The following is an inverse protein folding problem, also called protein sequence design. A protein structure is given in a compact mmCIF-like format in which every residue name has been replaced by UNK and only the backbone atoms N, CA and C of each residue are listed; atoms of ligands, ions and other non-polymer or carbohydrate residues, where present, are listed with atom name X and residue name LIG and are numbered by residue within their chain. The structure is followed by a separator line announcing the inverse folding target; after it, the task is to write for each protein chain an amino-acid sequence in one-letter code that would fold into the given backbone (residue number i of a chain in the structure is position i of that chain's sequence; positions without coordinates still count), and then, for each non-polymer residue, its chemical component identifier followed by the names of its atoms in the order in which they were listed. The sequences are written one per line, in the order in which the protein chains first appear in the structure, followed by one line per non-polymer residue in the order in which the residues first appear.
data_IF_955780632056
#
_entry.id   IF_955780632056
#
_cell.length_a   1.000
_cell.length_b   1.000
_cell.length_c   1.000
_cell.angle_alpha   90.00
_cell.angle_beta   90.00
_cell.angle_gamma   90.00
#
_symmetry.space_group_name_H-M   'P 1'
#
loop_
_entity.id
_entity.type
_entity.pdbx_description
1 polymer ?
#
# COMPACT_ATOMS: atom_id res chain seq x y z
N UNK A 1 25.30 -30.96 -24.90
CA UNK A 1 26.09 -30.18 -23.87
C UNK A 1 25.10 -28.85 -23.99
N UNK A 2 26.47 -28.12 -24.94
CA UNK A 2 26.54 -26.68 -24.86
C UNK A 2 25.17 -26.24 -25.46
N UNK A 3 24.39 -27.17 -26.69
CA UNK A 3 22.41 -26.23 -27.17
C UNK A 3 22.05 -26.42 -25.89
N UNK A 4 21.85 -27.86 -24.61
CA UNK A 4 20.84 -27.34 -23.49
C UNK A 4 21.55 -26.07 -22.64
N UNK A 5 22.76 -25.96 -22.63
CA UNK A 5 23.21 -24.84 -21.47
C UNK A 5 22.24 -23.52 -22.03
N UNK A 6 22.28 -23.38 -23.50
CA UNK A 6 21.92 -22.04 -24.05
C UNK A 6 20.67 -22.19 -24.23
N UNK A 7 19.81 -22.96 -24.48
CA UNK A 7 18.54 -23.12 -24.04
C UNK A 7 17.86 -22.69 -22.26
N UNK A 8 18.87 -23.35 -21.46
CA UNK A 8 18.80 -22.88 -20.12
C UNK A 8 18.58 -21.66 -19.37
N UNK A 9 19.87 -21.24 -20.46
CA UNK A 9 19.99 -19.29 -20.39
C UNK A 9 19.08 -18.39 -20.59
N UNK A 10 18.56 -18.74 -21.63
CA UNK A 10 17.61 -18.43 -22.20
C UNK A 10 16.05 -18.37 -21.52
N UNK A 11 15.56 -19.54 -20.93
CA UNK A 11 14.89 -19.75 -20.46
C UNK A 11 15.24 -19.25 -18.67
N UNK A 12 15.94 -19.32 -18.18
CA UNK A 12 16.44 -18.33 -16.78
C UNK A 12 16.43 -16.60 -17.14
N UNK A 13 16.72 -16.46 -18.46
CA UNK A 13 16.65 -14.67 -18.79
C UNK A 13 14.89 -14.23 -18.96
N UNK A 14 14.58 -15.21 -19.46
CA UNK A 14 13.00 -15.07 -19.50
C UNK A 14 12.47 -15.11 -18.68
N UNK A 15 12.94 -16.50 -17.63
CA UNK A 15 12.11 -16.08 -16.12
C UNK A 15 12.48 -15.00 -15.21
N UNK A 16 13.67 -14.39 -15.22
CA UNK A 16 14.39 -13.13 -14.64
C UNK A 16 13.66 -11.97 -15.01
N UNK A 17 13.26 -11.85 -16.46
CA UNK A 17 12.35 -10.72 -17.70
C UNK A 17 10.99 -10.95 -16.57
N UNK A 18 10.44 -11.67 -16.30
CA UNK A 18 9.48 -11.81 -16.43
C UNK A 18 8.97 -11.37 -14.65
N UNK A 19 9.88 -11.96 -14.30
CA UNK A 19 9.86 -12.05 -12.56
C UNK A 19 10.49 -10.68 -12.01
N UNK A 20 11.07 -9.68 -12.93
CA UNK A 20 11.89 -8.47 -13.02
C UNK A 20 10.42 -7.46 -13.16
N UNK A 21 9.51 -7.85 -14.52
CA UNK A 21 8.55 -7.29 -14.97
C UNK A 21 7.42 -7.24 -14.00
N UNK A 22 7.10 -8.83 -13.41
CA UNK A 22 6.27 -8.96 -12.21
C UNK A 22 6.17 -8.06 -11.05
N UNK A 23 7.51 -8.14 -10.70
CA UNK A 23 7.56 -7.10 -9.09
C UNK A 23 7.76 -5.70 -10.30
N UNK A 24 7.86 -5.12 -10.81
CA UNK A 24 8.09 -3.36 -11.18
C UNK A 24 6.46 -2.99 -11.18
N UNK A 25 5.74 -3.98 -12.32
CA UNK A 25 4.35 -3.80 -13.10
C UNK A 25 3.05 -3.91 -12.21
N UNK A 26 3.42 -4.79 -11.18
CA UNK A 26 2.64 -5.61 -10.27
C UNK A 26 1.72 -4.45 -9.83
N UNK A 27 2.77 -4.16 -8.59
CA UNK A 27 2.57 -2.71 -8.04
C UNK A 27 1.37 -1.36 -8.30
N UNK A 28 2.28 -0.85 -9.55
CA UNK A 28 1.72 -0.30 -10.30
C UNK A 28 0.02 -0.57 -10.82
N UNK A 29 0.13 -2.09 -11.38
CA UNK A 29 -1.41 -2.31 -11.71
C UNK A 29 -2.40 -2.63 -10.82
N UNK A 30 -2.11 -2.50 -9.54
CA UNK A 30 -2.84 -2.61 -8.36
C UNK A 30 -3.65 -1.76 -7.82
N UNK A 31 -2.38 -0.47 -7.50
CA UNK A 31 -2.43 1.13 -7.09
C UNK A 31 -3.68 1.13 -8.61
N UNK A 32 -3.50 1.06 -9.69
CA UNK A 32 -4.10 1.98 -11.03
C UNK A 32 -5.43 1.19 -10.83
N UNK A 33 -6.03 0.36 -10.45
CA UNK A 33 -6.96 -0.57 -10.27
C UNK A 33 -7.61 -0.12 -9.35
N UNK A 34 -6.89 0.50 -8.22
CA UNK A 34 -7.47 1.01 -6.80
C UNK A 34 -7.82 2.57 -6.99
N UNK A 35 -6.81 3.57 -7.75
CA UNK A 35 -7.43 4.39 -8.03
C UNK A 35 -7.82 5.01 -9.62
N UNK A 36 -7.73 4.35 -10.54
CA UNK A 36 -7.86 5.12 -11.88
C UNK A 36 -8.84 4.33 -12.40
N UNK A 37 -9.89 3.16 -11.97
CA UNK A 37 -10.43 2.19 -12.35
C UNK A 37 -10.08 1.31 -13.59
N UNK A 38 -8.77 1.38 -13.88
CA UNK A 38 -8.77 0.50 -14.94
C UNK A 38 -7.99 -0.71 -14.76
N UNK A 39 -9.42 -1.59 -14.63
CA UNK A 39 -9.50 -2.75 -14.40
C UNK A 39 -8.48 -3.34 -15.86
N UNK A 40 -6.94 -3.52 -15.69
CA UNK A 40 -5.99 -3.73 -16.89
C UNK A 40 -6.88 -5.69 -17.19
N UNK A 41 -7.18 -5.46 -18.55
CA UNK A 41 -7.94 -6.73 -19.04
C UNK A 41 -7.14 -8.24 -18.55
N UNK A 42 -6.58 -8.27 -17.68
CA UNK A 42 -5.53 -9.19 -17.19
C UNK A 42 -6.78 -9.80 -15.74
N UNK A 43 -7.31 -8.70 -15.08
CA UNK A 43 -8.07 -9.03 -13.88
C UNK A 43 -9.09 -9.81 -14.24
N UNK A 44 -9.65 -10.96 -13.61
CA UNK A 44 -10.99 -11.66 -14.15
C UNK A 44 -12.13 -10.86 -13.28
N UNK A 45 -13.05 -11.55 -14.35
CA UNK A 45 -14.15 -10.61 -13.80
C UNK A 45 -14.90 -10.88 -12.32
N UNK A 46 -14.59 -12.01 -12.28
CA UNK A 46 -15.13 -13.13 -11.26
C UNK A 46 -14.40 -11.62 -9.54
N UNK A 47 -13.23 -11.33 -9.30
CA UNK A 47 -12.71 -10.05 -8.77
C UNK A 47 -13.20 -8.79 -8.64
N UNK A 48 -13.47 -8.20 -10.13
CA UNK A 48 -14.04 -6.73 -10.20
C UNK A 48 -14.49 -6.46 -9.16
N UNK A 49 -16.06 -6.74 -8.64
CA UNK A 49 -17.01 -7.05 -7.64
C UNK A 49 -16.26 -6.18 -6.57
N UNK A 50 -15.38 -6.89 -5.92
CA UNK A 50 -14.44 -7.31 -4.76
C UNK A 50 -13.54 -5.74 -4.91
N UNK A 51 -13.01 -5.78 -5.69
CA UNK A 51 -11.97 -4.77 -6.34
C UNK A 51 -12.89 -3.26 -6.25
N UNK A 52 -14.13 -3.51 -7.02
CA UNK A 52 -14.89 -1.99 -6.54
C UNK A 52 -15.42 -2.06 -5.33
N UNK A 53 -15.40 -2.65 -4.42
CA UNK A 53 -15.69 -2.33 -2.88
C UNK A 53 -14.49 -2.04 -2.11
N UNK A 54 -13.34 -2.64 -2.28
CA UNK A 54 -12.28 -2.28 -1.83
C UNK A 54 -11.46 -0.75 -2.03
N UNK A 55 -11.82 -0.37 -3.69
CA UNK A 55 -11.41 0.85 -4.08
C UNK A 55 -11.88 2.29 -3.11
N UNK A 56 -13.56 1.86 -3.17
CA UNK A 56 -14.49 2.96 -2.11
C UNK A 56 -13.66 2.96 -1.36
N UNK A 57 -13.27 1.97 -0.40
CA UNK A 57 -12.86 2.33 0.90
C UNK A 57 -11.80 2.94 1.05
N UNK A 58 -10.35 2.24 -0.19
CA UNK A 58 -9.42 3.20 0.31
C UNK A 58 -9.28 4.40 -0.20
N UNK A 59 -10.00 4.62 -1.49
CA UNK A 59 -10.21 5.75 -1.97
C UNK A 59 -10.46 6.96 -1.21
N UNK A 60 -11.40 6.41 -0.25
CA UNK A 60 -11.59 7.29 0.99
C UNK A 60 -10.93 7.40 1.95
N UNK A 61 -10.19 6.79 2.42
CA UNK A 61 -8.95 6.78 3.39
C UNK A 61 -7.88 7.55 3.11
N UNK A 62 -7.68 7.22 1.46
CA UNK A 62 -6.09 7.88 1.29
C UNK A 62 -6.33 9.03 0.96
N UNK A 63 -7.76 9.52 0.14
CA UNK A 63 -8.37 11.33 0.17
C UNK A 63 -7.93 11.62 1.78
N UNK A 64 -9.16 11.56 2.35
CA UNK A 64 -8.82 11.18 4.00
C UNK A 64 -6.66 12.08 4.36
N UNK A 65 -6.18 11.12 4.21
CA UNK A 65 -5.36 10.92 4.94
C UNK A 65 -4.11 12.37 3.96
N UNK A 66 -4.45 12.33 2.52
CA UNK A 66 -3.79 13.61 1.70
C UNK A 66 -4.27 14.61 2.59
N UNK A 67 -5.62 14.73 2.65
CA UNK A 67 -5.86 16.45 3.29
C UNK A 67 -5.65 16.72 5.06
N UNK A 68 -5.52 15.75 5.07
CA UNK A 68 -4.76 15.99 7.19
C UNK A 68 -3.54 15.94 6.59
N UNK A 69 -2.42 15.55 5.70
CA UNK A 69 -1.29 15.64 5.18
C UNK A 69 -1.08 17.27 4.47
N UNK A 70 -1.98 17.74 3.98
CA UNK A 70 -2.07 19.14 3.57
C UNK A 70 -1.99 19.98 4.74
N UNK A 71 -3.31 19.65 5.75
CA UNK A 71 -3.43 20.57 6.66
C UNK A 71 -2.45 20.57 7.86
N UNK A 72 -1.37 19.48 7.84
CA UNK A 72 -0.40 19.56 8.71
C UNK A 72 0.61 20.11 8.02
N UNK A 73 1.02 20.35 6.73
CA UNK A 73 2.14 20.66 5.78
C UNK A 73 2.78 19.56 6.02
N UNK A 74 2.67 18.29 5.29
CA UNK A 74 3.61 17.19 5.28
C UNK A 74 3.36 17.26 3.97
N UNK A 75 4.63 17.16 3.25
CA UNK A 75 4.73 17.25 1.97
C UNK A 75 4.41 15.53 1.26
N UNK A 76 3.73 15.26 0.09
CA UNK A 76 4.12 14.05 -0.54
C UNK A 76 4.81 13.45 -0.54
N UNK A 77 6.12 14.10 -0.50
CA UNK A 77 7.31 13.33 -0.43
C UNK A 77 8.43 12.97 0.48
N UNK A 78 7.56 13.58 1.88
CA UNK A 78 7.88 13.25 3.42
C UNK A 78 6.55 11.84 3.48
N UNK A 79 6.03 11.59 3.24
CA UNK A 79 4.70 10.48 3.07
C UNK A 79 5.16 9.36 2.37
N UNK A 80 6.17 9.30 1.41
CA UNK A 80 6.38 8.58 0.79
C UNK A 80 7.90 8.23 1.78
N UNK A 81 9.13 9.17 1.53
CA UNK A 81 9.94 9.13 2.86
C UNK A 81 9.60 7.65 4.04
N UNK A 82 8.81 8.83 4.51
CA UNK A 82 7.98 8.28 5.79
C UNK A 82 7.90 6.47 5.76
N UNK A 83 7.58 6.24 4.54
CA UNK A 83 7.09 4.71 3.81
C UNK A 83 8.36 3.86 3.62
N UNK A 84 9.22 4.98 3.14
CA UNK A 84 11.41 3.70 3.00
C UNK A 84 11.86 3.80 4.53
N UNK A 85 11.35 4.50 5.07
CA UNK A 85 12.28 4.23 6.85
C UNK A 85 11.51 3.11 7.24
N UNK A 86 10.04 2.65 7.20
CA UNK A 86 9.63 1.31 8.02
C UNK A 86 10.46 0.36 7.30
N UNK A 87 11.19 -0.42 8.74
CA UNK A 87 11.75 -1.54 8.47
C UNK A 87 10.65 -2.64 8.95
N UNK A 88 11.21 -3.76 7.78
CA UNK A 88 10.49 -4.84 8.14
C UNK A 88 10.61 -5.45 9.59
N UNK A 89 11.31 -5.41 10.57
CA UNK A 89 11.31 -5.69 11.76
C UNK A 89 10.36 -5.12 12.63
N UNK A 90 10.54 -3.94 12.46
CA UNK A 90 9.20 -3.23 13.17
C UNK A 90 7.74 -2.96 13.04
N UNK A 91 7.96 -3.69 10.96
CA UNK A 91 6.15 -4.37 10.69
C UNK A 91 6.04 -5.17 11.40
N UNK A 92 7.03 -6.39 11.18
CA UNK A 92 6.82 -7.56 12.04
C UNK A 92 6.59 -7.68 13.84
N UNK A 93 7.05 -6.89 14.58
CA UNK A 93 7.29 -6.51 15.93
C UNK A 93 5.67 -5.61 16.03
N UNK A 94 5.41 -4.83 15.40
CA UNK A 94 3.80 -4.38 15.56
C UNK A 94 3.11 -5.36 15.41
N UNK A 95 2.97 -6.11 14.18
CA UNK A 95 1.52 -7.46 13.79
C UNK A 95 1.78 -8.73 14.65
N UNK A 96 3.36 -8.47 15.37
CA UNK A 96 3.12 -9.44 16.71
C UNK A 96 2.41 -9.04 18.13
N UNK A 97 3.17 -7.79 18.66
CA UNK A 97 1.84 -7.51 19.47
C UNK A 97 0.63 -7.33 19.18
N UNK A 98 -0.07 -7.06 17.88
CA UNK A 98 -1.77 -6.80 17.67
C UNK A 98 -1.96 -8.20 17.85
N UNK A 99 -1.08 -9.26 17.27
CA UNK A 99 -1.55 -10.37 17.26
C UNK A 99 -1.68 -11.24 18.64
N UNK A 100 -0.89 -10.99 19.73
CA UNK A 100 -0.91 -11.51 21.17
C UNK A 100 -1.86 -10.57 21.71
N UNK A 101 -2.14 -9.14 21.65
CA UNK A 101 -3.00 -8.56 22.12
C UNK A 101 -4.41 -8.57 21.86
N UNK A 102 -5.26 -8.70 22.62
CA UNK A 102 -6.90 -8.47 22.50
C UNK A 102 -7.52 -6.93 22.32
N UNK A 103 -7.11 -6.72 21.12
CA UNK A 103 -8.10 -5.56 20.27
C UNK A 103 -9.03 -5.15 20.45
N UNK A 104 -9.29 -3.77 21.81
CA UNK A 104 -10.20 -3.04 22.12
C UNK A 104 -10.81 -1.81 21.49
N UNK A 105 -9.92 -1.19 20.82
CA UNK A 105 -10.10 -0.27 20.24
C UNK A 105 -8.91 0.22 18.74
N UNK A 106 -9.74 0.78 17.95
CA UNK A 106 -8.90 1.71 17.00
C UNK A 106 -7.63 2.58 17.17
N UNK A 107 -7.72 3.13 18.55
CA UNK A 107 -6.45 3.86 19.01
C UNK A 107 -5.67 2.66 19.19
N UNK A 108 -5.82 1.89 19.90
CA UNK A 108 -5.07 1.03 20.49
C UNK A 108 -3.72 0.16 19.60
N UNK A 109 -4.62 0.30 17.88
CA UNK A 109 -4.06 -0.40 16.92
C UNK A 109 -2.95 0.41 16.33
N UNK A 110 -3.65 2.06 16.49
CA UNK A 110 -2.20 3.30 16.03
C UNK A 110 -1.12 3.19 17.24
N UNK A 111 -1.53 3.01 18.69
CA UNK A 111 -0.45 3.05 19.43
C UNK A 111 0.03 2.08 19.57
N UNK A 112 -0.10 0.61 18.92
CA UNK A 112 0.94 0.14 18.94
C UNK A 112 1.90 0.16 17.63
N UNK A 113 0.84 0.63 16.89
CA UNK A 113 1.80 0.68 15.26
C UNK A 113 2.58 1.75 15.51
N UNK A 114 2.62 3.42 16.00
CA UNK A 114 3.38 4.37 16.58
C UNK A 114 4.65 3.90 17.26
N UNK A 115 4.84 2.91 18.35
CA UNK A 115 5.23 2.08 19.29
C UNK A 115 6.45 1.41 18.72
N UNK A 116 6.00 0.75 17.98
CA UNK A 116 7.09 -0.35 17.06
C UNK A 116 7.61 0.79 15.43
N UNK A 117 6.62 1.39 14.70
CA UNK A 117 7.10 2.06 13.18
C UNK A 117 7.46 2.72 13.68
N UNK A 118 9.01 3.23 13.59
CA UNK A 118 9.77 4.77 13.49
C UNK A 118 9.52 5.18 12.16
N UNK A 119 9.43 6.42 12.46
CA UNK A 119 9.58 7.51 10.99
C UNK A 119 10.36 8.67 11.69
N UNK A 120 10.90 9.43 10.99
CA UNK A 120 11.85 10.42 11.29
C UNK A 120 11.41 11.33 10.57
N UNK A 121 10.93 11.04 9.13
CA UNK A 121 10.49 12.53 8.17
C UNK A 121 9.04 12.97 8.61
N UNK A 122 8.33 12.66 9.51
CA UNK A 122 7.09 13.43 9.98
C UNK A 122 6.79 12.59 11.47
N UNK A 123 5.71 13.41 12.39
CA UNK A 123 5.54 13.06 13.42
C UNK A 123 4.11 11.92 12.94
N UNK A 124 3.95 10.83 13.14
CA UNK A 124 3.06 9.77 13.07
C UNK A 124 1.61 10.37 13.65
N UNK A 125 1.88 11.34 14.63
CA UNK A 125 0.66 11.72 15.25
C UNK A 125 -0.35 12.59 14.77
N UNK A 126 0.12 13.15 13.81
CA UNK A 126 -0.24 13.93 12.89
C UNK A 126 -1.65 13.30 12.29
N UNK A 127 -1.19 11.81 11.70
CA UNK A 127 -2.19 11.08 11.42
C UNK A 127 -3.46 10.07 12.18
N UNK A 128 -3.52 10.15 13.24
CA UNK A 128 -4.31 9.41 14.34
C UNK A 128 -5.93 10.14 13.87
N UNK A 129 -6.06 11.49 13.97
CA UNK A 129 -7.11 11.35 14.08
C UNK A 129 -7.79 10.97 12.35
N UNK A 130 -6.93 10.99 11.52
CA UNK A 130 -7.77 10.52 10.26
C UNK A 130 -7.69 8.83 10.64
N UNK A 131 -6.56 8.31 11.16
CA UNK A 131 -6.68 6.69 11.57
C UNK A 131 -7.82 6.08 12.08
N UNK A 132 -8.52 7.05 13.31
CA UNK A 132 -9.36 6.73 13.78
C UNK A 132 -10.78 6.92 13.21
N UNK A 133 -10.67 8.01 13.02
CA UNK A 133 -11.93 8.21 11.74
C UNK A 133 -12.51 7.30 10.63
N UNK A 134 -11.02 6.67 9.92
CA UNK A 134 -11.81 6.19 8.75
C UNK A 134 -11.29 4.27 9.14
N UNK A 135 -10.92 4.15 10.32
CA UNK A 135 -10.13 2.29 10.38
C UNK A 135 -11.18 2.13 11.50
N UNK A 136 -11.91 1.18 10.66
CA UNK A 136 -12.81 0.16 11.52
C UNK A 136 -11.88 -1.29 12.47
N UNK A 137 -12.23 -1.70 13.42
CA UNK A 137 -11.93 -2.70 14.30
C UNK A 137 -11.84 -3.83 13.81
N UNK A 138 -13.51 -4.28 12.94
CA UNK A 138 -13.67 -5.06 12.31
C UNK A 138 -13.02 -5.09 11.07
N UNK A 139 -12.39 -3.97 10.45
CA UNK A 139 -11.38 -4.26 9.60
C UNK A 139 -10.26 -5.11 9.81
N UNK A 140 -9.07 -4.03 10.71
CA UNK A 140 -8.44 -4.54 11.34
C UNK A 140 -8.30 -6.45 11.82
N UNK A 141 -9.38 -6.82 12.56
CA UNK A 141 -9.56 -7.98 12.77
C UNK A 141 -9.57 -8.94 11.74
N UNK A 142 -10.46 -8.76 10.23
CA UNK A 142 -10.35 -9.18 8.84
C UNK A 142 -8.83 -9.26 8.75
N UNK A 143 -8.13 -7.81 8.35
CA UNK A 143 -6.89 -7.89 7.56
C UNK A 143 -5.66 -8.71 8.83
N UNK A 144 -6.11 -9.14 10.01
CA UNK A 144 -4.64 -9.77 10.89
C UNK A 144 -4.95 -11.53 10.26
N UNK A 145 -6.83 -11.51 11.02
CA UNK A 145 -6.62 -13.08 10.31
C UNK A 145 -6.40 -13.32 8.46
N UNK A 146 -6.43 -12.56 7.92
CA UNK A 146 -6.11 -12.58 6.72
C UNK A 146 -4.32 -13.03 6.08
N UNK A 147 -3.50 -11.63 6.70
CA UNK A 147 -2.02 -12.56 7.02
C UNK A 147 -2.14 -13.16 7.76
N UNK A 148 -2.29 -13.97 8.71
CA UNK A 148 -2.25 -15.30 9.31
C UNK A 148 -2.43 -16.51 8.41
N UNK A 149 -3.90 -16.21 8.16
CA UNK A 149 -4.38 -17.44 7.13
C UNK A 149 -3.72 -17.83 5.97
N UNK A 150 -2.68 -16.70 5.60
CA UNK A 150 -2.17 -17.13 4.24
C UNK A 150 -0.34 -16.71 4.10
N UNK A 151 0.01 -16.79 5.95
CA UNK A 151 0.73 -16.64 5.90
C UNK A 151 2.14 -14.85 5.09
N UNK A 152 0.94 -14.22 4.88
CA UNK A 152 1.71 -13.21 4.02
C UNK A 152 2.90 -12.13 4.47
N UNK A 153 3.11 -12.87 5.92
CA UNK A 153 4.68 -12.29 6.59
C UNK A 153 5.77 -12.77 6.16
N UNK A 154 5.28 -14.23 5.78
CA UNK A 154 6.99 -14.77 5.24
C UNK A 154 6.55 -15.03 3.72
N UNK A 155 5.62 -14.83 2.75
CA UNK A 155 5.10 -14.75 1.58
C UNK A 155 5.26 -13.16 0.54
N UNK A 156 5.00 -12.36 1.71
CA UNK A 156 4.92 -11.21 0.66
C UNK A 156 6.15 -10.51 1.17
N UNK A 157 7.00 -10.28 -0.08
CA UNK A 157 7.75 -9.25 -0.24
C UNK A 157 7.99 -7.66 0.41
N UNK A 158 8.15 -7.23 1.45
CA UNK A 158 7.90 -6.19 2.40
C UNK A 158 8.60 -4.95 1.08
N UNK A 159 9.42 -5.54 0.37
CA UNK A 159 9.51 -3.78 -0.60
C UNK A 159 8.41 -3.80 -1.96
N UNK A 160 7.67 -5.00 -1.59
CA UNK A 160 6.30 -5.13 -2.36
C UNK A 160 5.47 -4.25 -1.73
N UNK A 161 5.36 -4.40 -0.67
CA UNK A 161 3.88 -4.11 0.19
C UNK A 161 4.41 -1.98 0.08
N UNK A 162 5.36 -1.58 0.21
CA UNK A 162 5.66 -0.21 0.05
C UNK A 162 6.06 0.47 -1.10
N UNK A 163 6.12 -0.76 -1.93
CA UNK A 163 6.24 0.29 -3.52
C UNK A 163 4.40 -0.02 -3.96
N UNK A 164 3.77 -1.26 -3.41
CA UNK A 164 2.23 -1.22 -3.87
C UNK A 164 1.74 0.89 -3.23
N UNK A 165 2.42 0.63 -1.32
CA UNK A 165 1.74 2.17 -0.67
C UNK A 165 2.16 3.59 -1.31
N UNK A 166 3.43 3.59 -1.73
CA UNK A 166 3.90 4.47 -2.68
C UNK A 166 3.25 4.62 -3.71
N UNK A 167 2.81 3.83 -4.92
CA UNK A 167 2.46 4.03 -6.12
C UNK A 167 1.06 4.43 -5.74
N UNK A 168 -0.17 3.97 -4.67
CA UNK A 168 -0.98 4.76 -4.05
C UNK A 168 -1.03 6.14 -4.08
N UNK A 169 0.01 6.88 -3.10
CA UNK A 169 0.33 8.13 -3.17
C UNK A 169 0.83 8.71 -4.08
N UNK A 170 1.58 8.22 -4.93
CA UNK A 170 1.72 9.07 -6.05
C UNK A 170 0.86 9.16 -7.02
N UNK A 171 0.01 8.08 -7.34
CA UNK A 171 -1.32 8.61 -8.34
C UNK A 171 -2.55 9.14 -7.81
N UNK A 172 -2.22 9.63 -6.26
CA UNK A 172 -3.27 10.23 -5.74
C UNK A 172 -2.62 11.74 -5.83
N UNK A 173 -1.39 12.14 -5.51
CA UNK A 173 -0.70 13.31 -6.18
C UNK A 173 -0.87 13.48 -7.78
N UNK A 174 -0.78 12.92 -8.71
CA UNK A 174 -1.41 12.83 -9.83
C UNK A 174 -2.69 13.43 -10.41
N UNK A 175 -3.56 12.55 -9.92
CA UNK A 175 -5.14 12.90 -9.69
C UNK A 175 -5.33 14.05 -9.02
N UNK A 176 -4.99 14.88 -8.08
CA UNK A 176 -4.92 16.09 -7.56
C UNK A 176 -4.37 16.90 -8.64
N UNK A 177 -2.95 17.36 -8.65
CA UNK A 177 -2.33 18.07 -9.83
C UNK A 177 -2.91 18.26 -11.07
N UNK A 178 -3.78 17.13 -11.37
CA UNK A 178 -4.71 17.08 -12.17
C UNK A 178 -6.14 17.78 -12.36
N UNK A 179 -6.64 17.64 -11.52
CA UNK A 179 -7.50 18.14 -10.81
C UNK A 179 -7.15 19.95 -10.72
N UNK A 180 -6.42 20.25 -10.41
CA UNK A 180 -5.64 21.84 -9.80
C UNK A 180 -5.46 22.38 -11.17
N UNK A 181 -4.65 21.91 -12.11
CA UNK A 181 -4.61 22.06 -13.35
C UNK A 181 -5.52 22.05 -14.55
N UNK A 182 -6.40 21.23 -14.39
CA UNK A 182 -7.91 21.26 -14.85
C UNK A 182 -8.58 22.56 -14.44
N UNK A 183 -8.85 23.10 -13.68
CA UNK A 183 -9.03 23.93 -12.95
C UNK A 183 -8.40 25.44 -13.73
N UNK A 184 -7.40 25.33 -14.00
CA UNK A 184 -6.70 26.72 -14.50
C UNK A 184 -6.94 26.73 -15.98
N UNK A 185 -7.74 25.68 -16.81
CA UNK A 185 -7.71 26.03 -17.55
C UNK A 185 -9.40 25.62 -18.73
N UNK A 186 -10.21 26.45 -18.00
CA UNK A 186 -11.27 26.63 -18.39
C UNK A 186 -11.23 28.62 -19.07
N UNK A 187 -11.21 29.03 -19.91
CA UNK A 187 -11.16 30.23 -20.36
C UNK A 187 -12.31 30.69 -20.53
#
# INVERSE_FOLDING_TARGET
MKKLLITLSILLVLALGGYMLYQHYYPKMVADAIVNDKYNKVIPKKYQPKFKELKDSVNNKVDNLMDVAEVNNVSFDQLIEGIDEVQEEDVRAALDELKNTKIKSVEQVFEIGKKHIKIDSFDPEILREAFLKNVQIKHIKKGLRYIETHDLLNKMDPETAKAIAKQLILQKKKKIEQKTEGIITEP
#
